data_IF_040933228226
#
_entry.id   IF_040933228226
#
_cell.length_a   1.000
_cell.length_b   1.000
_cell.length_c   1.000
_cell.angle_alpha   90.00
_cell.angle_beta   90.00
_cell.angle_gamma   90.00
#
_symmetry.space_group_name_H-M   'P 1'
#
loop_
_entity.id
_entity.type
_entity.pdbx_description
1 polymer ?
#
# COMPACT_ATOMS: atom_id res chain seq x y z
N UNK A 1 -8.66 9.13 10.32
CA UNK A 1 -8.76 7.77 9.90
C UNK A 1 -9.00 8.00 8.88
N UNK A 2 -7.65 7.66 7.64
CA UNK A 2 -7.61 8.06 5.86
C UNK A 2 -7.71 6.71 5.94
N UNK A 3 -7.77 6.62 4.54
CA UNK A 3 -7.08 5.29 3.51
C UNK A 3 -5.84 5.81 2.80
N UNK A 4 -4.86 4.74 2.97
CA UNK A 4 -3.79 5.02 2.15
C UNK A 4 -3.29 4.13 1.31
N UNK A 5 -3.68 4.20 -0.28
CA UNK A 5 -3.08 3.17 -1.18
C UNK A 5 -1.88 3.70 -1.65
N UNK A 6 -0.86 2.20 -1.71
CA UNK A 6 0.49 2.25 -1.84
C UNK A 6 0.87 1.48 -2.98
N UNK A 7 1.15 2.31 -4.61
CA UNK A 7 1.08 1.49 -5.05
C UNK A 7 2.06 1.98 -6.65
N UNK A 8 2.61 0.74 -7.53
CA UNK A 8 3.89 1.19 -8.27
C UNK A 8 3.48 2.25 -9.17
N UNK A 9 4.23 3.35 -10.08
CA UNK A 9 3.66 3.88 -11.25
C UNK A 9 3.36 3.44 -12.20
N UNK A 10 4.02 1.81 -12.43
CA UNK A 10 3.82 1.28 -14.03
C UNK A 10 2.49 0.51 -12.99
N UNK A 11 1.73 0.20 -12.29
CA UNK A 11 0.24 0.06 -12.48
C UNK A 11 -0.38 1.36 -12.09
N UNK A 12 -0.52 2.35 -12.53
CA UNK A 12 -1.29 3.37 -11.87
C UNK A 12 -3.12 3.09 -12.42
N UNK A 13 -3.11 1.95 -13.31
CA UNK A 13 -4.45 1.65 -13.49
C UNK A 13 -4.92 1.15 -12.77
N UNK A 14 -4.72 0.38 -11.74
CA UNK A 14 -5.01 -0.53 -10.63
C UNK A 14 -5.03 0.12 -9.63
N UNK A 15 -4.11 1.22 -8.97
CA UNK A 15 -4.00 1.66 -8.23
C UNK A 15 -5.23 3.03 -8.36
N UNK A 16 -5.80 3.58 -9.31
CA UNK A 16 -6.70 4.46 -9.80
C UNK A 16 -7.88 3.61 -9.35
N UNK A 17 -8.31 2.50 -10.14
CA UNK A 17 -9.33 1.61 -9.70
C UNK A 17 -9.45 1.29 -8.22
N UNK A 18 -8.30 0.86 -7.67
CA UNK A 18 -8.95 1.33 -6.31
C UNK A 18 -8.85 1.92 -5.22
N UNK A 19 -9.09 3.88 -6.13
CA UNK A 19 -8.93 4.96 -5.68
C UNK A 19 -10.73 5.36 -5.44
N UNK A 20 -10.48 4.72 -7.00
CA UNK A 20 -12.48 4.92 -7.12
C UNK A 20 -12.89 3.58 -6.79
N UNK A 21 -12.49 2.54 -6.38
CA UNK A 21 -13.61 1.86 -5.19
C UNK A 21 -13.83 2.54 -3.50
N UNK A 22 -12.44 2.58 -3.11
CA UNK A 22 -12.65 3.81 -2.33
C UNK A 22 -13.93 4.94 -1.69
N UNK A 23 -13.38 5.84 -3.10
CA UNK A 23 -14.61 6.70 -3.17
C UNK A 23 -16.32 6.38 -3.24
N UNK A 24 -16.42 5.23 -4.30
CA UNK A 24 -17.85 4.58 -4.00
C UNK A 24 -18.28 4.11 -2.60
N UNK A 25 -17.23 3.76 -1.54
CA UNK A 25 -17.45 3.46 -0.42
C UNK A 25 -17.40 4.90 0.75
N UNK A 26 -17.22 5.59 0.28
CA UNK A 26 -17.30 7.17 1.15
C UNK A 26 -16.09 7.53 1.56
N UNK A 27 -14.72 6.73 1.09
CA UNK A 27 -13.51 7.02 1.43
C UNK A 27 -12.67 7.76 0.60
N UNK A 28 -11.88 8.64 1.30
CA UNK A 28 -11.10 9.57 0.03
C UNK A 28 -9.46 9.16 0.23
N UNK A 29 -8.95 8.21 -0.57
CA UNK A 29 -8.10 7.50 -0.08
C UNK A 29 -6.83 8.76 -0.71
N UNK A 30 -5.76 8.75 -0.19
CA UNK A 30 -4.25 9.46 -0.35
C UNK A 30 -3.38 7.88 -1.33
N UNK A 31 -3.16 8.50 -2.50
CA UNK A 31 -1.60 7.57 -2.92
C UNK A 31 -0.37 7.97 -2.80
N UNK A 32 0.16 6.96 -2.50
CA UNK A 32 1.58 6.99 -2.42
C UNK A 32 2.26 6.50 -3.54
N UNK A 33 3.25 6.81 -4.36
CA UNK A 33 3.71 6.04 -5.15
C UNK A 33 5.27 6.10 -5.29
N UNK A 34 6.27 5.74 -6.27
CA UNK A 34 7.49 5.35 -6.33
C UNK A 34 8.46 6.40 -6.66
N UNK A 35 7.63 7.66 -6.95
CA UNK A 35 8.37 9.28 -8.25
C UNK A 35 7.88 9.85 -7.16
N UNK A 36 7.97 9.88 -5.93
CA UNK A 36 7.79 11.45 -5.33
C UNK A 36 8.11 11.70 -3.99
N UNK A 37 7.76 11.03 -3.18
CA UNK A 37 8.14 10.46 -1.22
C UNK A 37 8.93 9.84 -0.80
N UNK A 38 10.35 10.64 -0.73
CA UNK A 38 11.46 9.74 -0.04
C UNK A 38 11.32 8.85 1.13
N UNK A 39 11.08 8.02 1.51
CA UNK A 39 10.82 6.73 1.90
C UNK A 39 11.26 7.57 3.45
N UNK A 40 11.57 8.32 4.32
CA UNK A 40 10.83 9.47 5.22
C UNK A 40 9.68 10.39 5.30
N UNK A 41 9.21 10.74 4.36
CA UNK A 41 7.91 11.42 4.30
C UNK A 41 6.80 10.04 4.09
N UNK A 42 6.68 8.95 4.11
CA UNK A 42 5.76 8.40 4.14
C UNK A 42 5.53 7.87 5.83
N UNK A 43 6.61 7.07 6.60
CA UNK A 43 6.52 6.69 8.01
C UNK A 43 5.89 8.13 8.83
N UNK A 44 6.32 8.97 8.49
CA UNK A 44 5.63 10.32 9.15
C UNK A 44 4.06 10.71 8.70
N UNK A 45 3.55 10.12 7.78
CA UNK A 45 2.48 10.53 7.28
C UNK A 45 0.91 9.37 6.94
N UNK A 46 1.72 8.20 8.15
CA UNK A 46 1.32 7.53 8.49
C UNK A 46 0.68 7.56 10.31
N UNK A 47 -0.52 7.46 10.11
CA UNK A 47 -1.16 7.65 12.06
C UNK A 47 -1.44 5.94 12.16
N UNK A 48 -0.94 5.62 13.40
CA UNK A 48 -1.74 4.50 13.96
C UNK A 48 -2.95 3.74 13.40
N UNK A 49 -3.84 4.81 13.56
CA UNK A 49 -4.98 4.62 12.94
C UNK A 49 -6.04 4.65 11.53
N UNK A 50 -4.37 5.06 10.66
CA UNK A 50 -5.33 4.79 9.51
C UNK A 50 -5.10 3.18 8.73
N UNK A 51 -6.26 3.52 7.67
CA UNK A 51 -5.92 2.22 6.66
C UNK A 51 -5.22 2.15 5.68
N UNK A 52 -4.49 0.92 5.46
CA UNK A 52 -3.33 0.63 4.45
C UNK A 52 -3.86 -0.41 3.23
N UNK A 53 -3.50 0.08 2.29
CA UNK A 53 -4.03 -0.71 1.26
C UNK A 53 -2.77 -0.79 0.31
N UNK A 54 -2.40 -1.96 0.19
CA UNK A 54 -1.04 -2.18 -0.64
C UNK A 54 -1.45 -2.78 -1.90
N UNK A 55 -1.14 -2.51 -3.08
CA UNK A 55 -1.35 -3.02 -4.70
C UNK A 55 0.20 -3.57 -4.55
N UNK A 56 0.06 -5.01 -4.66
CA UNK A 56 1.36 -5.52 -4.69
C UNK A 56 1.61 -6.79 -6.06
N UNK A 57 2.26 -5.83 -6.81
CA UNK A 57 2.30 -6.51 -8.02
C UNK A 57 4.07 -7.83 -8.70
N UNK A 58 3.79 -7.62 -9.65
CA UNK A 58 5.36 -8.52 -9.95
C UNK A 58 6.75 -7.67 -9.74
N UNK A 59 6.21 -6.09 -9.90
CA UNK A 59 7.07 -5.06 -9.61
C UNK A 59 7.02 -4.78 -8.49
N UNK A 60 6.42 -4.66 -7.83
CA UNK A 60 6.82 -4.47 -5.98
C UNK A 60 7.88 -4.95 -4.90
N UNK A 61 7.96 -5.89 -5.77
CA UNK A 61 9.39 -6.48 -5.46
C UNK A 61 10.47 -5.34 -5.10
N UNK A 62 11.05 -4.94 -5.80
CA UNK A 62 11.73 -3.56 -6.46
C UNK A 62 11.26 -2.78 -5.83
N UNK A 63 9.68 -2.34 -5.65
CA UNK A 63 9.53 -0.91 -5.68
C UNK A 63 9.99 -1.10 -3.56
N UNK A 64 10.88 -0.16 -3.56
CA UNK A 64 11.55 -0.19 -1.62
C UNK A 64 10.08 0.37 -1.00
N UNK A 65 9.53 1.67 -1.35
CA UNK A 65 8.89 2.51 -0.76
C UNK A 65 7.21 1.14 -0.22
N UNK A 66 6.99 0.19 -1.18
CA UNK A 66 5.67 -0.84 -0.76
C UNK A 66 6.38 -1.23 -0.08
N UNK A 67 7.66 -2.26 0.31
CA UNK A 67 8.14 -2.93 0.74
C UNK A 67 8.37 -2.47 2.25
N UNK A 68 8.90 -0.90 2.27
CA UNK A 68 9.10 -0.49 3.68
C UNK A 68 7.53 -0.38 4.31
N UNK A 69 6.25 0.02 3.23
CA UNK A 69 5.18 0.30 4.11
C UNK A 69 4.62 -1.10 4.88
N UNK A 70 5.08 -2.38 4.30
CA UNK A 70 4.69 -3.78 4.13
C UNK A 70 5.57 -4.04 5.47
N UNK A 71 6.82 -3.54 5.85
CA UNK A 71 7.64 -3.58 6.74
C UNK A 71 7.00 -3.17 7.81
N UNK A 72 6.47 -1.86 8.15
CA UNK A 72 5.98 -0.56 9.16
C UNK A 72 5.40 -1.36 9.33
N UNK A 73 3.77 -1.93 8.73
CA UNK A 73 2.80 -2.38 9.33
C UNK A 73 3.14 -3.59 10.24
N UNK A 74 4.11 -4.63 9.77
CA UNK A 74 4.42 -5.68 10.68
C UNK A 74 4.54 -4.96 11.81
N UNK A 75 5.69 -4.80 11.84
CA UNK A 75 6.73 -3.92 12.80
C UNK A 75 6.16 -2.92 13.65
N UNK A 76 4.46 -2.45 13.43
CA UNK A 76 3.79 -1.64 13.92
C UNK A 76 2.49 -2.84 14.62
N UNK A 77 2.38 -3.90 14.39
CA UNK A 77 1.04 -4.69 14.25
C UNK A 77 0.31 -4.47 14.08
N UNK A 78 -0.24 -3.58 12.02
CA UNK A 78 -0.80 -3.10 12.05
C UNK A 78 -1.44 -4.02 10.67
N UNK A 79 -2.94 -3.97 10.70
CA UNK A 79 -3.48 -4.84 9.68
C UNK A 79 -3.32 -3.62 8.55
N UNK A 80 -2.79 -4.62 7.17
CA UNK A 80 -2.97 -4.01 5.94
C UNK A 80 -3.65 -4.58 4.87
N UNK A 81 -4.07 -4.57 3.87
CA UNK A 81 -4.76 -5.39 2.80
C UNK A 81 -3.43 -5.36 1.67
N UNK A 82 -3.79 -6.55 1.00
CA UNK A 82 -2.39 -6.65 -0.49
C UNK A 82 -3.61 -6.85 -1.50
N UNK A 83 -3.30 -6.51 -2.77
CA UNK A 83 -4.04 -6.40 -3.62
C UNK A 83 -2.88 -6.88 -4.62
N UNK A 84 -2.98 -8.33 -4.98
CA UNK A 84 -1.72 -9.12 -5.61
C UNK A 84 -2.08 -10.21 -6.91
N UNK A 85 -1.03 -10.09 -7.70
CA UNK A 85 -2.22 -11.30 -8.87
C UNK A 85 -1.26 -12.37 -8.26
N UNK A 86 -0.06 -12.41 -7.38
CA UNK A 86 1.00 -13.80 -7.21
C UNK A 86 1.08 -13.77 -5.59
N UNK A 87 0.36 -15.05 -5.26
CA UNK A 87 0.78 -15.58 -3.38
C UNK A 87 2.63 -15.18 -3.16
N UNK A 88 3.29 -15.45 -4.55
CA UNK A 88 4.17 -16.01 -4.13
C UNK A 88 5.43 -15.09 -4.25
N UNK A 89 4.95 -13.30 -4.48
CA UNK A 89 5.89 -12.39 -4.29
C UNK A 89 5.63 -11.84 -3.31
N UNK A 90 4.81 -12.07 -2.74
CA UNK A 90 4.15 -11.25 -1.50
C UNK A 90 4.87 -11.97 -0.21
N UNK A 91 5.69 -10.55 0.56
CA UNK A 91 7.18 -10.71 1.36
C UNK A 91 6.24 -11.65 2.89
N UNK A 92 7.05 -12.70 3.14
CA UNK A 92 6.52 -13.48 4.39
C UNK A 92 6.11 -12.28 6.05
N UNK A 93 4.97 -11.57 5.62
CA UNK A 93 4.67 -10.57 6.72
C UNK A 93 3.11 -11.41 6.85
N UNK A 94 2.43 -11.28 7.60
CA UNK A 94 1.54 -11.58 8.81
C UNK A 94 0.31 -10.78 8.45
N UNK A 95 0.55 -10.30 6.93
CA UNK A 95 -0.39 -10.03 6.29
C UNK A 95 -1.29 -10.27 5.35
N UNK A 96 -2.80 -10.38 5.69
CA UNK A 96 -3.61 -11.21 4.61
C UNK A 96 -3.49 -10.65 3.41
N UNK A 97 -3.64 -11.57 2.22
CA UNK A 97 -3.37 -11.05 0.97
C UNK A 97 -5.46 -11.73 0.96
N UNK A 98 -5.79 -10.81 0.61
CA UNK A 98 -7.59 -10.80 -0.42
C UNK A 98 -7.63 -10.89 -1.75
#
# INVERSE_FOLDING_TARGET
MKVLILGSTEEISKTEQIKSLCYKFGSDPTIYGDNNNSKTGLASCLDKNDTILLVWDNYSINNPEIIFAAGYCVGQDRSFIIFGNDKRSIPNCNGKAI
#
